data_IF_483487977319
#
_entry.id   IF_483487977319
#
_cell.length_a   1.000
_cell.length_b   1.000
_cell.length_c   1.000
_cell.angle_alpha   90.00
_cell.angle_beta   90.00
_cell.angle_gamma   90.00
#
_symmetry.space_group_name_H-M   'P 1'
#
loop_
_entity.id
_entity.type
_entity.pdbx_description
1 polymer ?
#
# COMPACT_ATOMS: atom_id res chain seq x y z
N UNK A 1 -7.63 -15.76 -11.25
CA UNK A 1 -7.45 -15.14 -10.12
C UNK A 1 -6.28 -15.03 -9.79
N UNK A 2 -5.35 -13.92 -9.60
CA UNK A 2 -4.15 -13.38 -9.69
C UNK A 2 -4.28 -13.88 -7.61
N UNK A 3 -2.80 -14.52 -7.24
CA UNK A 3 -3.02 -14.65 -5.58
C UNK A 3 -2.84 -13.54 -5.36
N UNK A 4 -3.54 -12.94 -4.27
CA UNK A 4 -4.11 -11.72 -3.20
C UNK A 4 -2.81 -11.80 -2.52
N UNK A 5 -1.62 -10.64 -2.66
CA UNK A 5 -0.86 -10.47 -1.32
C UNK A 5 -1.10 -10.71 0.01
N UNK A 6 -0.47 -11.22 0.86
CA UNK A 6 -0.63 -10.62 2.53
C UNK A 6 -0.06 -9.36 2.58
N UNK A 7 -0.77 -8.27 3.56
CA UNK A 7 -0.36 -7.18 3.82
C UNK A 7 -0.54 -7.21 5.57
N UNK A 8 0.49 -6.22 5.89
CA UNK A 8 0.32 -6.39 7.79
C UNK A 8 -0.83 -5.83 8.05
N UNK A 9 -1.07 -6.14 9.39
CA UNK A 9 -2.96 -5.60 10.28
C UNK A 9 -2.54 -4.64 9.85
N UNK A 10 -1.24 -3.79 10.45
CA UNK A 10 -1.23 -2.35 10.49
C UNK A 10 -1.54 -1.92 9.33
N UNK A 11 -1.67 -2.37 8.09
CA UNK A 11 -1.84 -1.00 6.80
C UNK A 11 -2.73 -0.89 6.85
N UNK A 12 -2.55 0.64 6.59
CA UNK A 12 -4.08 1.49 6.28
C UNK A 12 -4.64 1.39 4.62
N UNK A 13 -5.64 1.55 4.08
CA UNK A 13 -6.27 1.64 3.16
C UNK A 13 -6.36 3.36 2.27
N UNK A 14 -5.21 3.63 1.49
CA UNK A 14 -5.66 4.82 1.12
C UNK A 14 -5.79 4.93 -0.55
N UNK A 15 -5.70 6.33 -1.11
CA UNK A 15 -5.61 6.76 -2.65
C UNK A 15 -4.38 7.95 -2.62
N UNK A 16 -3.44 7.04 -3.20
CA UNK A 16 -2.34 7.41 -2.99
C UNK A 16 -2.23 8.88 -5.08
N UNK A 17 -1.74 9.32 -4.48
CA UNK A 17 -1.41 10.84 -6.15
C UNK A 17 0.08 11.34 -5.47
N UNK A 18 1.22 11.00 -6.32
CA UNK A 18 1.68 11.42 -6.41
C UNK A 18 2.43 13.03 -6.87
N UNK A 19 2.66 14.11 -6.50
CA UNK A 19 2.60 14.72 -6.61
C UNK A 19 4.04 16.08 -6.81
N UNK A 20 4.38 16.20 -5.86
CA UNK A 20 5.93 16.03 -6.02
C UNK A 20 6.77 15.46 -4.54
N UNK A 21 7.52 14.51 -5.59
CA UNK A 21 8.43 13.73 -4.27
C UNK A 21 9.39 14.93 -3.09
N UNK A 22 9.47 14.45 -2.14
CA UNK A 22 8.60 13.68 -1.50
C UNK A 22 7.11 13.54 -0.81
N UNK A 23 6.67 14.91 -1.08
CA UNK A 23 5.32 15.35 -0.94
C UNK A 23 4.09 14.92 -1.79
N UNK A 24 3.14 14.13 -1.36
CA UNK A 24 2.07 12.95 -1.89
C UNK A 24 0.85 13.76 -1.25
N UNK A 25 0.09 12.98 -1.93
CA UNK A 25 -1.89 13.60 -1.62
C UNK A 25 -2.15 11.91 -1.21
N UNK A 26 -2.53 11.96 -0.01
CA UNK A 26 -3.52 10.69 0.37
C UNK A 26 -4.55 11.04 0.51
N UNK A 27 -5.50 10.03 -0.20
CA UNK A 27 -7.06 10.76 -0.32
C UNK A 27 -7.31 11.95 -0.27
N UNK A 28 -6.80 12.63 -1.10
CA UNK A 28 -6.46 13.86 -1.74
C UNK A 28 -5.78 14.90 -0.66
N UNK A 29 -5.23 14.74 0.59
CA UNK A 29 -4.74 15.29 1.85
C UNK A 29 -3.02 15.51 1.32
N UNK A 30 -2.64 16.67 1.71
CA UNK A 30 -1.20 16.79 1.98
C UNK A 30 -0.66 16.26 2.80
N UNK A 31 0.48 14.70 2.10
CA UNK A 31 1.14 14.12 3.22
C UNK A 31 2.36 13.81 2.79
N UNK A 32 3.51 13.00 3.23
CA UNK A 32 4.82 12.96 2.57
C UNK A 32 5.34 11.44 3.06
N UNK A 33 6.26 11.31 1.72
CA UNK A 33 7.03 9.72 2.30
C UNK A 33 7.77 10.40 3.49
N UNK A 34 8.15 9.37 4.14
CA UNK A 34 9.33 9.35 4.92
C UNK A 34 10.50 9.07 4.56
N UNK A 35 11.65 9.64 4.88
CA UNK A 35 13.09 9.61 4.32
C UNK A 35 13.98 8.30 3.84
N UNK A 36 13.33 6.84 3.94
CA UNK A 36 13.83 5.79 3.79
C UNK A 36 12.25 5.21 2.72
N UNK A 37 11.56 6.25 2.78
CA UNK A 37 9.92 5.01 2.24
C UNK A 37 9.82 4.75 1.06
N UNK A 38 9.27 3.07 0.84
CA UNK A 38 9.36 2.41 0.09
C UNK A 38 7.99 1.86 -0.48
N UNK A 39 8.02 2.44 -1.72
CA UNK A 39 6.93 2.01 -2.41
C UNK A 39 7.11 0.56 -3.72
N UNK A 40 6.35 -0.20 -3.47
CA UNK A 40 6.07 -1.55 -4.04
C UNK A 40 4.92 -1.62 -5.11
N UNK A 41 5.46 -1.86 -6.35
CA UNK A 41 4.47 -2.06 -7.35
C UNK A 41 3.13 -3.50 -6.98
N UNK A 42 2.37 -3.78 -7.89
CA UNK A 42 1.70 -4.72 -7.63
C UNK A 42 1.92 -6.19 -8.22
N UNK A 43 3.44 -6.30 -8.59
CA UNK A 43 4.15 -7.25 -8.11
C UNK A 43 4.80 -7.48 -7.15
N UNK A 44 4.78 -6.47 -6.21
CA UNK A 44 6.10 -6.46 -4.94
C UNK A 44 7.14 -5.74 -5.19
N UNK A 45 7.69 -5.92 -6.31
CA UNK A 45 8.93 -4.61 -6.58
C UNK A 45 8.97 -3.40 -6.21
N UNK A 46 9.95 -2.67 -5.70
CA UNK A 46 10.33 -1.51 -5.36
C UNK A 46 10.62 -0.83 -6.52
N UNK A 47 9.64 0.33 -6.71
CA UNK A 47 9.53 1.19 -7.50
C UNK A 47 9.60 2.39 -7.46
N UNK A 48 10.07 3.47 -8.10
CA UNK A 48 10.67 5.07 -7.92
C UNK A 48 9.10 6.18 -8.18
N UNK A 49 9.03 6.79 -6.60
CA UNK A 49 7.92 7.59 -6.80
C UNK A 49 7.42 8.42 -7.95
N UNK A 50 8.45 9.01 -8.05
CA UNK A 50 8.70 9.81 -9.43
C UNK A 50 7.97 8.86 -10.81
N UNK A 51 8.12 7.52 -10.49
CA UNK A 51 7.17 6.94 -11.65
C UNK A 51 5.81 6.89 -11.94
N UNK A 52 5.26 7.41 -10.51
CA UNK A 52 4.10 7.43 -10.65
C UNK A 52 3.52 8.60 -10.22
N UNK A 53 3.92 9.74 -10.83
CA UNK A 53 3.11 10.90 -10.59
C UNK A 53 2.13 10.79 -11.37
N UNK A 54 1.54 12.05 -10.86
CA UNK A 54 -0.01 12.58 -11.67
C UNK A 54 -0.67 11.01 -11.68
N UNK A 55 -0.68 10.21 -11.30
CA UNK A 55 -1.63 8.71 -11.09
C UNK A 55 -2.28 8.88 -9.78
N UNK A 56 -3.75 8.44 -9.97
CA UNK A 56 -4.63 7.87 -8.23
C UNK A 56 -5.01 6.62 -8.74
N UNK A 57 -3.94 6.36 -7.47
CA UNK A 57 -3.30 4.60 -7.44
C UNK A 57 -4.10 4.45 -5.93
N UNK A 58 -4.55 3.06 -6.11
CA UNK A 58 -5.42 2.40 -4.65
C UNK A 58 -4.58 1.71 -3.87
N UNK A 59 -4.07 1.78 -3.10
CA UNK A 59 -2.81 1.50 -1.87
C UNK A 59 -3.46 1.22 -1.03
N UNK A 60 -2.34 0.32 0.00
CA UNK A 60 -2.49 0.17 1.13
C UNK A 60 -1.03 0.85 1.44
N UNK A 61 -0.79 1.25 2.55
CA UNK A 61 0.12 1.76 3.33
C UNK A 61 0.63 1.51 4.84
N UNK A 62 1.63 2.23 5.60
CA UNK A 62 2.08 1.67 6.72
C UNK A 62 3.00 3.37 7.04
N UNK A 63 2.54 3.65 8.30
CA UNK A 63 3.37 5.11 8.78
C UNK A 63 4.73 4.56 9.62
N UNK A 64 5.52 5.23 9.82
CA UNK A 64 6.55 5.12 11.04
C UNK A 64 5.92 5.33 12.36
N UNK A 65 7.04 5.03 12.88
CA UNK A 65 7.13 6.08 14.73
C UNK A 65 6.92 7.95 14.12
N UNK A 66 7.04 8.34 13.38
CA UNK A 66 7.34 9.55 13.36
C UNK A 66 5.77 10.75 12.39
N UNK A 67 5.01 9.26 11.78
CA UNK A 67 3.75 9.74 11.07
C UNK A 67 3.90 9.61 9.78
N UNK A 68 5.21 9.50 9.21
CA UNK A 68 4.99 9.46 7.95
C UNK A 68 4.70 8.02 7.07
N UNK A 69 4.77 8.22 5.65
CA UNK A 69 4.26 7.03 4.95
C UNK A 69 5.65 6.24 4.35
N UNK A 70 5.94 5.33 5.39
CA UNK A 70 7.13 4.74 5.41
C UNK A 70 7.20 3.47 4.32
N UNK A 71 5.98 2.72 4.15
CA UNK A 71 5.83 1.68 3.22
C UNK A 71 4.50 2.02 2.38
N UNK A 72 4.48 1.84 0.85
CA UNK A 72 2.94 1.60 0.40
C UNK A 72 3.16 0.46 -0.53
N UNK A 73 2.22 0.21 -0.74
CA UNK A 73 1.90 -1.20 -2.08
C UNK A 73 0.73 -0.80 -2.56
N UNK A 74 1.00 -0.51 -4.05
CA UNK A 74 0.33 -0.89 -4.95
C UNK A 74 -0.44 -2.01 -5.31
N UNK A 75 -1.82 -1.41 -5.30
CA UNK A 75 -2.81 -2.89 -4.91
C UNK A 75 -3.02 -3.25 -6.50
N UNK A 76 -3.50 -4.33 -6.85
CA UNK A 76 -4.21 -4.74 -8.16
C UNK A 76 -5.69 -4.72 -7.87
N UNK A 77 -6.54 -4.28 -9.12
CA UNK A 77 -8.24 -4.44 -8.87
C UNK A 77 -8.39 -5.48 -7.79
N UNK A 78 -8.25 -6.57 -7.77
CA UNK A 78 -8.81 -7.88 -7.32
C UNK A 78 -8.28 -7.42 -5.54
N UNK A 79 -6.89 -7.22 -5.41
CA UNK A 79 -6.78 -6.70 -4.43
C UNK A 79 -7.53 -5.45 -3.56
N UNK A 80 -7.65 -4.57 -4.25
CA UNK A 80 -8.35 -2.88 -3.64
C UNK A 80 -9.90 -3.96 -3.68
N UNK A 81 -10.74 -4.75 -4.36
CA UNK A 81 -12.23 -5.37 -3.67
C UNK A 81 -11.94 -5.80 -2.21
N UNK A 82 -10.74 -6.44 -2.06
CA UNK A 82 -10.88 -7.03 -0.52
C UNK A 82 -10.47 -5.89 0.55
N UNK A 83 -10.67 -6.06 1.46
CA UNK A 83 -10.56 -5.10 2.80
C UNK A 83 -9.20 -5.55 3.33
N UNK A 84 -8.36 -4.44 3.95
CA UNK A 84 -6.92 -4.71 4.29
C UNK A 84 -7.16 -5.46 5.56
N UNK A 85 -6.37 -6.45 6.27
CA UNK A 85 -6.48 -6.88 7.53
C UNK A 85 -7.59 -8.38 7.04
N UNK A 86 -8.59 -8.06 6.65
CA UNK A 86 -9.10 -10.04 6.43
C UNK A 86 -8.53 -11.32 5.63
N UNK A 87 -7.41 -11.13 5.59
CA UNK A 87 -7.16 -11.88 4.93
C UNK A 87 -5.94 -12.99 5.16
N UNK A 88 -6.26 -12.99 6.53
CA UNK A 88 -5.75 -13.91 7.79
C UNK A 88 -6.38 -14.91 7.70
N UNK A 89 -7.22 -15.48 7.07
CA UNK A 89 -8.73 -16.28 7.15
C UNK A 89 -8.29 -17.83 5.83
N UNK A 90 -7.79 -17.51 5.30
CA UNK A 90 -7.72 -18.80 4.16
C UNK A 90 -6.68 -19.30 4.10
N UNK A 91 -5.56 -19.55 5.17
CA UNK A 91 -4.38 -20.27 5.48
C UNK A 91 -4.43 -21.12 7.35
N UNK A 92 -5.13 -20.04 7.57
CA UNK A 92 -5.67 -21.05 8.90
C UNK A 92 -6.50 -22.02 8.83
N UNK A 93 -7.56 -21.70 7.42
CA UNK A 93 -8.15 -22.83 7.91
C UNK A 93 -7.65 -24.33 7.09
N UNK A 94 -6.56 -24.02 6.63
CA UNK A 94 -6.22 -25.80 5.93
C UNK A 94 -5.74 -26.45 7.16
N UNK A 95 -4.66 -25.71 8.50
CA UNK A 95 -3.83 -26.18 9.23
C UNK A 95 -4.34 -26.04 11.14
N UNK A 96 -5.75 -26.29 10.85
CA UNK A 96 -6.14 -26.33 12.32
C UNK A 96 -7.17 -27.59 13.13
N UNK A 97 -6.29 -28.73 13.59
CA UNK A 97 -6.94 -29.75 13.85
C UNK A 97 -5.95 -29.64 15.30
#
# INVERSE_FOLDING_TARGET
MAAVRNFPETAMRGRLRVTYPPVVLMDGKPDRLSVGGLIRDTQGRAVLSATLAEQDLIVNYRRDGFGEIAEVWLLTPDEAALRPGRQRSLLESLFGS
#
